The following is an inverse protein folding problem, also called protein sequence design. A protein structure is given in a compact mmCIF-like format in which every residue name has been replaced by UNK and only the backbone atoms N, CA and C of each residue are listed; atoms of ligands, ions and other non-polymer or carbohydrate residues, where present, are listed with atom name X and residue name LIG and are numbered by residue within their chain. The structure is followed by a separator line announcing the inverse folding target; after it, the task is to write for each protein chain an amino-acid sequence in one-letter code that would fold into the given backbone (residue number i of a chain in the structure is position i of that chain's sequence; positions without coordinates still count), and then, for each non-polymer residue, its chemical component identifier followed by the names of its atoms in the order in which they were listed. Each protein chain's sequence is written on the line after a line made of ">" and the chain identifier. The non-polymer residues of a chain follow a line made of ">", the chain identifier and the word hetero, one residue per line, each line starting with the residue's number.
data_IF_375202902788
#
_entry.id   IF_375202902788
#
_cell.length_a   1.000
_cell.length_b   1.000
_cell.length_c   1.000
_cell.angle_alpha   90.00
_cell.angle_beta   90.00
_cell.angle_gamma   90.00
#
_symmetry.space_group_name_H-M   'P 1'
#
loop_
_entity.id
_entity.type
_entity.pdbx_description
1 polymer ?
#
# COMPACT_ATOMS: atom_id res chain seq x y z
N UNK A 1 1.97 14.52 -2.80
CA UNK A 1 1.76 13.86 -1.88
C UNK A 1 2.52 12.95 -1.65
N UNK A 2 2.82 11.93 -1.05
CA UNK A 2 4.00 10.60 -0.77
C UNK A 2 3.60 10.30 0.13
N UNK A 3 3.64 8.62 0.25
CA UNK A 3 3.34 7.52 0.48
C UNK A 3 4.27 6.95 1.03
N UNK A 4 4.94 6.31 2.06
CA UNK A 4 6.09 5.59 2.71
C UNK A 4 5.11 3.54 2.81
N UNK A 5 5.63 2.69 1.86
CA UNK A 5 5.02 1.62 2.02
C UNK A 5 6.11 0.76 2.81
N UNK A 6 6.42 0.39 4.02
CA UNK A 6 7.02 -1.11 4.52
C UNK A 6 7.01 -2.16 3.45
N UNK A 7 8.39 -1.69 2.91
CA UNK A 7 8.56 -3.08 2.46
C UNK A 7 8.74 -4.20 2.65
N UNK A 8 9.11 -5.57 1.81
CA UNK A 8 9.61 -6.63 2.37
C UNK A 8 10.44 -7.11 1.21
N UNK A 9 11.29 -8.40 1.37
CA UNK A 9 12.83 -8.75 0.67
C UNK A 9 11.18 -9.50 -0.19
N UNK A 10 12.02 -9.02 -1.64
CA UNK A 10 11.83 -9.39 -3.12
C UNK A 10 12.73 -10.90 -3.11
N UNK A 11 12.15 -12.10 -3.24
CA UNK A 11 13.04 -13.18 -3.26
C UNK A 11 13.66 -13.16 -4.90
N UNK A 12 13.00 -12.31 -5.67
CA UNK A 12 13.54 -12.08 -7.42
C UNK A 12 14.23 -10.81 -7.84
N UNK A 13 15.34 -10.14 -8.10
CA UNK A 13 14.95 -9.09 -9.29
C UNK A 13 14.27 -8.66 -10.07
N UNK A 14 13.65 -9.97 -10.71
CA UNK A 14 12.47 -9.84 -11.32
C UNK A 14 11.33 -9.49 -11.22
N UNK A 15 10.94 -10.24 -9.81
CA UNK A 15 9.81 -9.42 -9.34
C UNK A 15 9.39 -8.59 -8.81
N UNK A 16 10.49 -7.97 -8.41
CA UNK A 16 10.87 -6.62 -7.95
C UNK A 16 10.67 -5.79 -8.72
N UNK A 17 11.05 -5.66 -10.11
CA UNK A 17 11.33 -4.81 -11.20
C UNK A 17 9.97 -4.76 -11.76
N UNK A 18 9.09 -6.42 -11.32
CA UNK A 18 7.99 -5.64 -12.50
C UNK A 18 7.27 -5.17 -11.03
N UNK A 19 7.08 -5.69 -9.76
CA UNK A 19 6.24 -4.97 -8.56
C UNK A 19 6.60 -3.10 -9.37
N UNK A 20 7.55 -2.65 -8.90
CA UNK A 20 8.36 -1.56 -9.12
C UNK A 20 7.43 -1.01 -10.55
N UNK A 21 7.83 -1.59 -11.42
CA UNK A 21 7.32 -1.21 -13.11
C UNK A 21 5.59 -0.90 -13.13
N UNK A 22 5.18 -2.12 -12.17
CA UNK A 22 3.29 -1.84 -11.83
C UNK A 22 3.26 -0.42 -11.75
N UNK A 23 3.46 0.10 -10.44
CA UNK A 23 3.66 1.40 -9.76
C UNK A 23 3.63 2.39 -10.33
N UNK A 24 4.91 2.34 -11.05
CA UNK A 24 5.21 3.60 -12.11
C UNK A 24 4.50 3.76 -12.77
N UNK A 25 3.79 3.02 -13.85
CA UNK A 25 2.95 2.67 -14.67
C UNK A 25 1.30 3.67 -14.04
N UNK A 26 1.33 3.72 -13.36
CA UNK A 26 -0.30 4.26 -12.46
C UNK A 26 0.14 5.35 -12.72
N UNK A 27 -0.82 5.96 -13.37
CA UNK A 27 -1.21 7.01 -13.74
C UNK A 27 -0.77 8.26 -12.74
N UNK A 28 -1.51 7.86 -11.90
CA UNK A 28 -1.57 8.59 -10.43
C UNK A 28 -0.12 8.96 -9.59
N UNK A 29 0.78 7.92 -10.11
CA UNK A 29 2.06 7.89 -8.92
C UNK A 29 3.10 8.95 -10.36
N UNK A 30 3.79 9.54 -9.69
CA UNK A 30 4.74 10.29 -10.03
C UNK A 30 6.49 10.16 -9.81
N UNK A 31 6.84 9.44 -9.31
CA UNK A 31 7.92 8.38 -8.95
C UNK A 31 7.68 6.98 -7.55
N UNK A 32 8.64 6.44 -7.90
CA UNK A 32 9.01 5.26 -6.70
C UNK A 32 10.11 5.23 -6.53
N UNK A 33 10.49 5.23 -5.33
CA UNK A 33 11.87 5.01 -5.14
C UNK A 33 11.84 4.26 -3.95
N UNK A 34 12.78 3.15 -3.66
CA UNK A 34 13.19 2.50 -2.56
C UNK A 34 14.40 3.49 -1.58
N UNK A 35 14.11 3.20 -0.12
CA UNK A 35 14.73 4.11 0.68
C UNK A 35 14.97 2.90 1.88
N UNK A 36 15.91 3.05 2.84
CA UNK A 36 16.08 2.32 4.34
C UNK A 36 14.58 2.38 5.00
N UNK A 37 14.03 3.25 4.82
CA UNK A 37 12.95 3.26 6.00
C UNK A 37 11.64 2.91 4.89
N UNK A 38 11.67 2.59 3.64
CA UNK A 38 10.70 1.75 2.68
C UNK A 38 10.57 2.29 1.45
N UNK A 39 9.44 1.65 0.55
CA UNK A 39 9.10 2.53 -0.59
C UNK A 39 8.42 3.75 -0.58
N UNK A 40 9.17 5.24 -1.08
CA UNK A 40 8.44 6.50 -1.23
C UNK A 40 7.92 6.05 -2.82
N UNK A 41 6.39 6.03 -2.38
CA UNK A 41 5.61 6.58 -3.68
C UNK A 41 4.81 8.18 -3.76
N UNK A 42 5.77 9.11 -4.51
CA UNK A 42 4.95 10.55 -4.57
C UNK A 42 4.12 10.32 -5.59
N UNK A 43 3.10 10.71 -5.39
CA UNK A 43 1.77 10.95 -6.40
C UNK A 43 1.12 12.43 -6.65
N UNK A 44 1.71 12.54 -8.15
CA UNK A 44 1.40 13.65 -9.19
C UNK A 44 -0.31 14.37 -8.99
N UNK A 45 -1.12 13.38 -8.51
CA UNK A 45 -2.34 13.83 -8.29
C UNK A 45 -2.90 12.66 -7.62
N UNK A 46 -4.18 13.09 -6.70
CA UNK A 46 -5.25 12.16 -5.90
C UNK A 46 -5.51 11.03 -6.84
N UNK A 47 -5.13 9.89 -6.18
CA UNK A 47 -5.80 8.35 -7.10
C UNK A 47 -7.24 8.45 -7.33
N UNK A 48 -7.30 7.91 -8.49
CA UNK A 48 -9.08 7.82 -8.49
C UNK A 48 -9.53 6.29 -8.16
N UNK A 49 -10.59 5.70 -7.95
CA UNK A 49 -10.67 4.46 -7.98
C UNK A 49 -10.37 3.27 -8.05
N UNK A 50 -9.73 3.71 -9.54
CA UNK A 50 -9.64 2.67 -10.51
C UNK A 50 -7.79 2.48 -10.36
N UNK A 51 -7.16 3.55 -9.77
CA UNK A 51 -5.62 3.25 -9.42
C UNK A 51 -5.47 3.14 -8.27
N UNK A 52 -6.69 3.35 -6.73
CA UNK A 52 -6.55 2.38 -5.69
C UNK A 52 -6.74 1.46 -5.54
N UNK A 53 -7.80 0.76 -6.70
CA UNK A 53 -7.68 -0.88 -6.99
C UNK A 53 -6.51 -1.52 -7.29
N UNK A 54 -6.11 -0.69 -7.90
CA UNK A 54 -4.57 -1.64 -7.92
C UNK A 54 -3.51 -1.21 -7.28
N UNK A 55 -3.50 -0.55 -6.78
CA UNK A 55 -2.27 -0.40 -5.54
C UNK A 55 -3.01 -1.66 -4.28
N UNK A 56 -3.82 -1.24 -4.33
CA UNK A 56 -4.46 -2.35 -3.10
C UNK A 56 -4.30 -4.14 -4.04
N UNK A 57 -4.52 -4.19 -5.09
CA UNK A 57 -4.39 -5.57 -5.54
C UNK A 57 -2.71 -5.64 -5.63
N UNK A 58 -1.86 -4.64 -6.15
CA UNK A 58 -0.18 -4.71 -5.99
C UNK A 58 0.24 -5.05 -4.56
N UNK A 59 -0.32 -4.23 -3.28
CA UNK A 59 -0.10 -4.12 -2.01
C UNK A 59 -0.47 -5.77 -1.46
N UNK A 60 -1.50 -6.16 -1.56
CA UNK A 60 -1.63 -7.51 -1.37
C UNK A 60 -1.05 -8.79 -1.81
N UNK A 61 -1.00 -8.60 -3.00
CA UNK A 61 -0.07 -9.80 -3.76
C UNK A 61 1.44 -9.77 -3.34
N UNK A 62 1.82 -8.73 -2.93
CA UNK A 62 3.51 -8.88 -2.34
C UNK A 62 3.54 -9.14 -0.87
N UNK A 63 1.93 -8.83 -0.27
CA UNK A 63 1.91 -8.94 1.12
C UNK A 63 2.44 -7.81 2.31
N UNK A 64 2.26 -6.78 1.38
CA UNK A 64 2.91 -5.66 1.64
C UNK A 64 1.96 -4.67 2.54
N UNK A 65 2.67 -3.76 3.80
CA UNK A 65 1.74 -2.86 4.51
C UNK A 65 0.67 -1.90 3.39
N UNK A 66 -0.57 -1.91 4.11
CA UNK A 66 -1.18 -1.65 3.55
C UNK A 66 -1.84 -0.40 4.09
N UNK A 67 -1.46 0.18 5.57
CA UNK A 67 -1.96 1.09 6.22
C UNK A 67 -1.97 2.39 5.61
N UNK A 68 -0.45 2.68 4.94
CA UNK A 68 -0.39 4.01 3.99
C UNK A 68 -1.28 4.19 3.29
N UNK A 69 -1.88 3.42 2.54
CA UNK A 69 -3.22 3.95 1.76
C UNK A 69 -4.55 4.49 2.28
N UNK A 70 -4.67 4.67 3.70
CA UNK A 70 -5.20 5.11 4.49
C UNK A 70 -5.03 6.82 4.75
N UNK A 71 -4.52 7.05 4.17
CA UNK A 71 -4.18 8.54 4.22
C UNK A 71 -4.82 9.07 2.42
N UNK A 72 -5.29 8.19 2.07
CA UNK A 72 -5.72 8.31 0.69
C UNK A 72 -7.22 8.46 0.63
N UNK A 73 -8.07 8.28 1.69
CA UNK A 73 -9.25 8.27 1.96
C UNK A 73 -9.55 9.80 1.68
N UNK A 74 -10.74 9.82 0.75
CA UNK A 74 -11.30 11.56 0.74
C UNK A 74 -13.06 11.77 0.69
N UNK A 75 -13.77 11.71 0.44
CA UNK A 75 -15.05 12.31 0.85
C UNK A 75 -15.81 11.52 -0.27
N UNK A 76 -15.23 11.31 -1.48
CA UNK A 76 -15.32 10.80 -2.99
C UNK A 76 -15.51 9.28 -2.54
N UNK A 77 -14.44 8.96 -2.14
CA UNK A 77 -13.93 7.35 -2.05
C UNK A 77 -14.38 6.72 -0.92
N UNK A 78 -14.58 7.41 -0.01
CA UNK A 78 -14.89 6.96 1.91
C UNK A 78 -15.94 5.66 2.08
N UNK A 79 -17.33 6.20 0.76
CA UNK A 79 -18.24 4.81 0.48
C UNK A 79 -17.66 3.80 0.48
N UNK A 80 -16.49 3.41 -0.45
CA UNK A 80 -16.41 2.37 -1.23
C UNK A 80 -15.16 1.74 -0.08
N UNK A 81 -13.87 2.53 -0.58
CA UNK A 81 -12.97 1.84 0.26
C UNK A 81 -12.76 2.04 1.75
N UNK A 82 -14.12 2.36 2.19
CA UNK A 82 -13.93 2.06 3.95
C UNK A 82 -14.99 0.61 3.71
N UNK A 83 -15.55 0.00 3.09
CA UNK A 83 -16.40 -0.56 3.12
C UNK A 83 -15.43 -1.97 3.76
N UNK A 84 -15.99 -2.53 5.13
CA UNK A 84 -15.83 -3.28 6.07
C UNK A 84 -16.17 -5.12 5.43
N UNK A 85 -16.72 -4.77 4.36
CA UNK A 85 -16.60 -6.36 3.78
C UNK A 85 -15.99 -6.63 2.62
N UNK A 86 -14.84 -5.54 2.14
CA UNK A 86 -13.94 -5.78 1.25
C UNK A 86 -12.52 -6.29 2.05
N UNK A 87 -12.09 -7.01 1.50
CA UNK A 87 -10.84 -8.29 2.02
C UNK A 87 -9.81 -7.20 2.11
N UNK A 88 -9.92 -6.00 1.90
CA UNK A 88 -8.50 -4.80 2.05
C UNK A 88 -8.61 -4.32 3.14
N UNK A 89 -9.89 -3.68 3.79
CA UNK A 89 -10.53 -3.34 4.89
C UNK A 89 -9.68 -3.38 6.23
N UNK A 90 -9.66 -4.49 6.45
CA UNK A 90 -8.65 -4.71 7.93
C UNK A 90 -7.19 -4.21 7.37
N UNK A 91 -7.06 -4.41 6.26
CA UNK A 91 -5.17 -4.29 6.58
C UNK A 91 -4.84 -3.30 6.44
N UNK A 92 -6.19 -2.13 5.58
CA UNK A 92 -5.62 -0.45 5.47
C UNK A 92 -6.58 0.13 7.30
N UNK A 93 -7.13 -0.65 7.27
CA UNK A 93 -7.74 0.60 8.30
C UNK A 93 -7.82 -0.24 10.19
N UNK A 94 -7.92 -1.65 9.89
CA UNK A 94 -8.12 -2.33 10.89
C UNK A 94 -6.66 -1.95 11.99
N UNK A 95 -7.03 -2.11 13.28
CA UNK A 95 -5.66 -1.99 14.29
C UNK A 95 -4.99 -2.73 14.37
N UNK A 96 -3.82 -2.40 13.89
CA UNK A 96 -2.70 -3.65 14.53
C UNK A 96 -2.87 -3.96 16.01
N UNK A 97 -3.17 -5.01 16.27
CA UNK A 97 -2.87 -5.48 17.87
C UNK A 97 -1.28 -5.47 17.71
N UNK A 98 -0.99 -4.97 18.74
CA UNK A 98 0.43 -4.70 18.98
C UNK A 98 0.29 -6.00 19.62
N UNK A 99 1.16 -7.29 19.11
CA UNK A 99 1.77 -8.51 19.96
C UNK A 99 3.17 -7.93 20.35
N UNK A 100 2.73 -7.50 22.30
CA UNK A 100 3.06 -7.12 23.13
C UNK A 100 3.82 -8.56 23.30
N UNK A 101 5.18 -8.33 23.91
CA UNK A 101 5.83 -9.56 23.73
C UNK A 101 5.30 -11.25 24.61
N UNK A 102 5.54 -11.80 24.47
CA UNK A 102 5.69 -12.76 25.36
C UNK A 102 7.00 -13.66 24.80
N UNK A 103 7.66 -12.68 25.68
CA UNK A 103 8.73 -13.66 27.10
C UNK A 103 7.59 -14.45 27.74
N UNK A 104 8.06 -16.16 27.75
CA UNK A 104 8.35 -16.86 28.74
C UNK A 104 7.89 -18.44 28.50
N UNK A 105 9.08 -19.56 28.41
CA UNK A 105 9.30 -20.10 29.52
C UNK A 105 10.70 -20.45 28.80
#
# INVERSE_FOLDING_TARGET
>A
MEIIIQERTYYSPGDENAFFGWLENLKCVSTVKGAPDGLHVKLRRRPSESDLREMIGLLYRYGLDMKPLAALVTERNARWFRNTKMFWYRSVFGKTSSKRGQKST
#
